data_IF_658723012494
#
_entry.id   IF_658723012494
#
_cell.length_a   1.000
_cell.length_b   1.000
_cell.length_c   1.000
_cell.angle_alpha   90.00
_cell.angle_beta   90.00
_cell.angle_gamma   90.00
#
_symmetry.space_group_name_H-M   'P 1'
#
loop_
_entity.id
_entity.type
_entity.pdbx_description
1 polymer ?
#
# COMPACT_ATOMS: atom_id res chain seq x y z
N UNK A 1 57.14 -42.34 -39.33
CA UNK A 1 58.42 -41.47 -39.63
C UNK A 1 57.91 -39.82 -38.86
N UNK A 2 58.77 -40.09 -37.78
CA UNK A 2 59.61 -39.20 -36.50
C UNK A 2 59.04 -38.30 -36.28
N UNK A 3 58.61 -38.10 -35.73
CA UNK A 3 58.40 -36.34 -34.45
C UNK A 3 59.92 -36.48 -33.87
N UNK A 4 60.28 -35.25 -33.70
CA UNK A 4 61.39 -35.09 -32.81
C UNK A 4 60.92 -33.81 -32.04
N UNK A 5 61.15 -34.12 -30.09
CA UNK A 5 60.94 -33.32 -29.11
C UNK A 5 62.26 -32.09 -29.55
N UNK A 6 61.70 -30.81 -28.99
CA UNK A 6 62.17 -29.60 -28.83
C UNK A 6 61.93 -29.21 -27.29
N UNK A 7 62.76 -29.74 -26.48
CA UNK A 7 62.41 -28.70 -25.38
C UNK A 7 63.20 -27.22 -25.49
N UNK A 8 61.86 -26.15 -25.01
CA UNK A 8 62.47 -24.94 -24.58
C UNK A 8 62.03 -24.42 -23.36
N UNK A 9 63.70 -24.28 -22.96
CA UNK A 9 63.78 -23.68 -21.63
C UNK A 9 63.21 -22.92 -21.40
N UNK A 10 62.39 -22.52 -20.06
CA UNK A 10 62.15 -21.69 -18.95
C UNK A 10 62.97 -20.41 -18.55
N UNK A 11 63.22 -19.33 -19.03
CA UNK A 11 63.90 -18.35 -18.17
C UNK A 11 63.68 -18.03 -16.77
N UNK A 12 64.12 -17.80 -15.72
CA UNK A 12 64.06 -17.63 -14.89
C UNK A 12 63.16 -15.83 -14.67
N UNK A 13 62.73 -15.84 -13.60
CA UNK A 13 62.63 -14.79 -12.61
C UNK A 13 61.86 -13.57 -13.17
N UNK A 14 60.67 -13.48 -12.84
CA UNK A 14 60.14 -11.85 -11.53
C UNK A 14 59.13 -12.48 -11.32
N UNK A 15 59.39 -12.96 -10.28
CA UNK A 15 57.97 -12.51 -8.95
C UNK A 15 58.49 -11.22 -8.79
N UNK A 16 57.19 -10.89 -9.38
CA UNK A 16 56.07 -9.02 -8.62
C UNK A 16 55.82 -10.01 -7.28
N UNK A 17 56.27 -9.19 -6.02
CA UNK A 17 55.44 -9.44 -5.21
C UNK A 17 54.10 -8.19 -5.30
N UNK A 18 52.82 -8.89 -5.37
CA UNK A 18 52.04 -7.91 -5.18
C UNK A 18 51.90 -7.64 -4.06
N UNK A 19 52.29 -6.81 -3.37
CA UNK A 19 51.86 -6.65 -1.85
C UNK A 19 50.21 -5.86 -2.19
N UNK A 20 49.07 -6.67 -1.96
CA UNK A 20 47.69 -6.21 -1.69
C UNK A 20 48.01 -4.64 -1.11
N UNK A 21 47.38 -3.00 -1.76
CA UNK A 21 47.18 -2.11 -1.54
C UNK A 21 46.63 -1.93 -0.08
N UNK A 22 46.83 -1.45 0.71
CA UNK A 22 47.08 -1.12 2.28
C UNK A 22 45.64 -1.08 2.45
N UNK A 23 45.00 -1.56 3.41
CA UNK A 23 43.38 -1.24 3.65
C UNK A 23 43.29 0.02 4.72
N UNK A 24 43.34 0.93 3.90
CA UNK A 24 43.41 2.35 4.30
C UNK A 24 42.76 3.02 3.27
N UNK A 25 41.36 3.40 3.94
CA UNK A 25 40.49 4.22 3.16
C UNK A 25 39.45 3.08 1.79
N UNK A 26 38.93 2.39 2.56
CA UNK A 26 37.72 2.35 2.21
C UNK A 26 36.93 3.56 3.43
N UNK A 27 36.89 4.82 2.22
CA UNK A 27 35.42 5.43 3.30
C UNK A 27 34.12 4.60 3.34
N UNK A 28 33.98 4.55 4.34
CA UNK A 28 32.80 4.46 4.58
C UNK A 28 31.19 4.64 4.30
N UNK A 29 31.40 4.68 2.70
CA UNK A 29 30.35 5.10 1.85
C UNK A 29 28.94 4.57 2.86
N UNK A 30 28.43 5.42 4.21
CA UNK A 30 27.14 5.44 5.17
C UNK A 30 26.07 4.66 4.14
N UNK A 31 26.32 3.53 3.51
CA UNK A 31 24.86 3.19 2.98
C UNK A 31 23.48 3.62 4.03
N UNK A 32 22.06 4.40 3.11
CA UNK A 32 21.60 5.28 4.30
C UNK A 32 20.35 3.78 4.71
N UNK A 33 20.90 3.29 6.30
CA UNK A 33 20.60 2.44 6.61
C UNK A 33 19.08 2.41 6.66
N UNK A 34 18.31 1.00 5.71
CA UNK A 34 16.96 0.79 5.78
C UNK A 34 15.62 1.46 6.85
N UNK A 35 15.77 2.24 7.97
CA UNK A 35 15.38 2.97 9.03
C UNK A 35 15.54 4.29 8.20
N UNK A 36 16.24 5.00 7.67
CA UNK A 36 16.10 6.61 7.18
C UNK A 36 15.73 6.51 6.34
N UNK A 37 15.08 5.68 5.39
CA UNK A 37 15.03 5.35 3.82
C UNK A 37 13.70 5.30 4.26
N UNK A 38 12.78 4.18 5.61
CA UNK A 38 11.74 4.30 6.20
C UNK A 38 11.11 5.38 6.63
N UNK A 39 12.31 6.51 7.31
CA UNK A 39 11.47 7.62 7.59
C UNK A 39 11.48 8.64 6.67
N UNK A 40 11.86 8.75 5.81
CA UNK A 40 11.86 9.59 4.59
C UNK A 40 10.69 8.96 3.50
N UNK A 41 10.41 8.06 3.70
CA UNK A 41 9.31 7.16 2.98
C UNK A 41 8.22 7.37 3.64
N UNK A 42 7.74 7.47 5.11
CA UNK A 42 6.68 7.81 6.10
C UNK A 42 6.32 9.21 5.89
N UNK A 43 7.75 10.27 6.02
CA UNK A 43 7.05 11.58 5.74
C UNK A 43 6.67 12.03 4.97
N UNK A 44 7.25 11.08 4.02
CA UNK A 44 6.91 11.40 2.13
C UNK A 44 5.50 11.27 2.21
N UNK A 45 4.71 9.98 2.48
CA UNK A 45 3.38 9.22 2.71
C UNK A 45 2.53 10.27 3.41
N UNK A 46 2.91 10.52 4.60
CA UNK A 46 2.78 11.40 5.30
C UNK A 46 1.71 12.98 4.93
N UNK A 47 2.83 13.29 4.53
CA UNK A 47 2.30 14.81 3.46
C UNK A 47 1.74 14.78 1.99
N UNK A 48 1.33 13.43 1.50
CA UNK A 48 0.74 13.25 0.02
C UNK A 48 -0.83 12.90 0.70
N UNK A 49 -0.79 11.83 2.25
CA UNK A 49 -2.00 11.95 2.80
C UNK A 49 -2.84 13.13 2.70
N UNK A 50 -1.88 13.61 3.89
CA UNK A 50 -2.05 15.19 4.33
C UNK A 50 -2.80 16.31 3.10
N UNK A 51 -1.87 15.92 1.70
CA UNK A 51 -2.78 17.19 0.83
C UNK A 51 -3.78 16.73 0.32
N UNK A 52 -4.15 15.56 0.19
CA UNK A 52 -5.31 14.60 -0.47
C UNK A 52 -6.40 15.00 0.80
N UNK A 53 -6.10 14.92 2.06
CA UNK A 53 -7.21 15.04 2.88
C UNK A 53 -7.14 16.56 3.72
N UNK A 54 -6.41 17.34 3.10
CA UNK A 54 -6.24 18.99 3.55
C UNK A 54 -7.37 19.84 2.59
N UNK A 55 -7.17 19.56 1.73
CA UNK A 55 -8.07 19.95 -0.12
C UNK A 55 -9.61 20.49 0.82
N UNK A 56 -9.64 18.98 1.76
CA UNK A 56 -11.62 19.08 2.06
C UNK A 56 -11.61 19.94 3.06
N UNK A 57 -11.08 20.88 3.89
CA UNK A 57 -10.81 21.51 5.31
C UNK A 57 -11.11 22.84 4.96
N UNK A 58 -11.15 23.74 3.91
CA UNK A 58 -11.33 24.97 3.91
C UNK A 58 -13.04 25.32 3.41
N UNK A 59 -13.62 24.04 3.70
CA UNK A 59 -15.36 24.47 3.62
C UNK A 59 -15.58 24.24 5.27
N UNK A 60 -15.85 25.75 5.43
CA UNK A 60 -16.31 26.29 6.90
C UNK A 60 -16.71 25.29 7.83
N UNK A 61 -16.34 25.98 8.98
CA UNK A 61 -17.04 25.12 10.31
C UNK A 61 -18.35 25.35 10.85
N UNK A 62 -19.38 24.63 9.72
CA UNK A 62 -20.66 24.77 10.25
C UNK A 62 -21.54 23.02 10.03
N UNK A 63 -20.23 22.30 9.34
CA UNK A 63 -21.24 20.73 9.93
C UNK A 63 -20.57 19.43 10.39
N UNK A 64 -21.14 19.95 11.34
CA UNK A 64 -20.40 18.26 12.16
C UNK A 64 -20.46 17.31 11.44
N UNK A 65 -19.65 16.50 11.58
CA UNK A 65 -19.60 15.44 10.91
C UNK A 65 -19.69 14.66 9.61
N UNK A 66 -19.14 15.38 8.68
CA UNK A 66 -18.52 15.33 7.72
C UNK A 66 -16.89 14.58 7.37
N UNK A 67 -16.65 13.87 8.27
CA UNK A 67 -15.14 13.31 8.58
C UNK A 67 -14.89 12.58 7.07
N UNK A 68 -14.04 13.22 6.21
CA UNK A 68 -13.68 12.92 4.71
C UNK A 68 -13.10 11.25 4.86
N UNK A 69 -14.32 10.52 4.51
CA UNK A 69 -14.11 8.74 4.59
C UNK A 69 -15.42 8.40 5.38
N UNK A 70 -16.12 9.09 5.93
CA UNK A 70 -16.80 7.72 6.55
C UNK A 70 -18.13 8.33 5.74
N UNK A 71 -18.94 7.56 5.15
CA UNK A 71 -20.18 7.69 3.77
C UNK A 71 -21.56 7.30 5.06
N UNK A 72 -20.91 7.59 6.36
CA UNK A 72 -22.15 7.62 6.74
C UNK A 72 -23.04 8.69 7.09
N UNK A 73 -24.73 8.86 6.75
CA UNK A 73 -25.05 10.27 7.37
C UNK A 73 -24.32 10.66 8.77
N UNK A 74 -24.42 11.93 8.89
CA UNK A 74 -23.96 12.43 10.35
C UNK A 74 -24.49 11.94 11.77
N UNK A 75 -24.21 11.28 12.35
CA UNK A 75 -25.06 11.02 13.72
C UNK A 75 -25.16 12.37 14.51
N UNK A 76 -25.62 11.93 15.45
CA UNK A 76 -26.26 12.77 16.47
C UNK A 76 -24.82 13.98 16.51
N UNK A 77 -25.20 14.99 16.89
CA UNK A 77 -24.12 15.77 17.11
C UNK A 77 -23.03 15.81 18.17
N UNK A 78 -21.85 15.56 18.01
CA UNK A 78 -20.95 14.78 19.35
C UNK A 78 -20.68 13.66 18.94
N UNK A 79 -20.67 12.72 18.05
CA UNK A 79 -20.09 11.37 18.12
C UNK A 79 -18.91 11.79 17.42
N UNK A 80 -18.56 12.30 16.15
CA UNK A 80 -17.67 12.61 15.19
C UNK A 80 -16.97 12.73 15.57
N UNK A 81 -16.32 13.41 16.44
CA UNK A 81 -15.17 13.82 16.57
C UNK A 81 -13.92 12.64 17.40
N UNK A 82 -14.40 11.60 17.57
CA UNK A 82 -13.77 10.60 18.37
C UNK A 82 -13.85 9.57 17.44
N UNK A 83 -14.22 9.22 15.97
CA UNK A 83 -14.07 8.26 15.26
C UNK A 83 -12.45 7.84 14.34
N UNK A 84 -12.03 7.20 14.95
CA UNK A 84 -10.79 6.98 13.85
C UNK A 84 -11.22 6.80 12.29
N UNK A 85 -10.73 7.41 11.44
CA UNK A 85 -10.90 7.56 10.28
C UNK A 85 -11.27 6.16 9.44
N UNK A 86 -11.40 5.56 8.65
CA UNK A 86 -11.72 3.36 7.89
C UNK A 86 -10.47 3.64 7.32
N UNK A 87 -9.91 4.58 6.70
CA UNK A 87 -8.58 4.35 6.09
C UNK A 87 -7.49 4.36 7.16
N UNK A 88 -7.11 4.61 8.14
CA UNK A 88 -6.69 4.08 9.07
C UNK A 88 -6.89 2.93 10.19
N UNK A 89 -8.32 3.00 10.72
CA UNK A 89 -8.30 1.41 11.19
C UNK A 89 -8.77 0.42 10.58
N UNK A 90 -8.99 0.84 9.18
CA UNK A 90 -8.85 -0.47 8.84
C UNK A 90 -7.96 -0.76 7.80
N UNK A 91 -8.00 -2.67 8.35
CA UNK A 91 -6.55 -3.46 7.41
C UNK A 91 -7.48 -4.65 6.58
N UNK A 92 -6.67 -4.56 5.32
CA UNK A 92 -7.62 -5.84 4.29
C UNK A 92 -6.00 -6.39 3.87
N UNK A 93 -6.73 -7.56 4.62
CA UNK A 93 -5.68 -8.75 3.91
C UNK A 93 -6.33 -9.88 2.43
N UNK A 94 -5.42 -9.89 2.02
CA UNK A 94 -5.56 -10.72 0.47
C UNK A 94 -4.82 -12.36 0.72
N UNK A 95 -5.59 -13.20 0.79
CA UNK A 95 -4.84 -14.37 0.96
C UNK A 95 -5.06 -15.37 -0.99
N UNK A 96 -3.45 -14.71 -1.24
CA UNK A 96 -3.64 -15.39 -2.38
C UNK A 96 -1.97 -15.39 -2.83
N UNK A 97 -1.82 -17.03 -3.45
CA UNK A 97 -0.26 -17.31 -4.17
C UNK A 97 0.22 -16.94 -4.78
N UNK A 98 -0.88 -16.41 -5.86
CA UNK A 98 -0.09 -15.81 -6.80
C UNK A 98 -0.81 -14.66 -7.64
N UNK A 99 -0.41 -13.41 -8.39
CA UNK A 99 -0.91 -12.61 -8.81
C UNK A 99 -2.12 -12.46 -9.51
N UNK A 100 -2.34 -14.15 -10.43
CA UNK A 100 -3.29 -14.16 -11.10
C UNK A 100 -4.74 -13.99 -9.98
N UNK A 101 -4.09 -14.69 -9.03
CA UNK A 101 -5.35 -15.12 -8.05
C UNK A 101 -5.61 -13.92 -7.71
N UNK A 102 -4.76 -13.05 -7.16
CA UNK A 102 -4.38 -11.49 -6.34
C UNK A 102 -5.19 -10.78 -7.50
N UNK A 103 -5.43 -10.68 -8.71
CA UNK A 103 -5.57 -9.82 -9.45
C UNK A 103 -7.41 -10.59 -9.43
N UNK A 104 -7.82 -11.59 -9.79
CA UNK A 104 -9.16 -12.26 -9.34
C UNK A 104 -9.59 -11.62 -8.21
N UNK A 105 -9.44 -11.54 -7.29
CA UNK A 105 -9.75 -10.94 -5.98
C UNK A 105 -10.50 -9.45 -6.24
N UNK A 106 -8.60 -8.97 -6.27
CA UNK A 106 -9.57 -7.29 -6.98
C UNK A 106 -10.74 -6.96 -7.62
N UNK A 107 -10.23 -7.59 -8.62
CA UNK A 107 -11.68 -7.84 -9.62
C UNK A 107 -12.98 -7.68 -9.06
N UNK A 108 -12.88 -9.50 -8.60
CA UNK A 108 -14.03 -9.86 -7.88
C UNK A 108 -14.66 -8.20 -6.76
N UNK A 109 -14.13 -7.67 -5.98
CA UNK A 109 -14.64 -6.73 -4.94
C UNK A 109 -14.63 -5.18 -5.92
N UNK A 110 -14.23 -5.41 -6.92
CA UNK A 110 -14.31 -4.00 -8.09
C UNK A 110 -13.14 -2.88 -7.40
N UNK A 111 -12.29 -3.87 -6.84
CA UNK A 111 -11.01 -2.65 -6.46
C UNK A 111 -10.32 -2.60 -7.76
N UNK A 112 -9.43 -1.10 -7.46
CA UNK A 112 -8.87 -0.48 -8.85
C UNK A 112 -7.90 -0.48 -7.71
N UNK A 113 -6.50 -0.41 -8.82
CA UNK A 113 -4.91 0.11 -8.19
C UNK A 113 -4.91 1.09 -8.92
N UNK A 114 -3.90 2.64 -7.80
CA UNK A 114 -3.95 3.93 -8.86
C UNK A 114 -2.22 4.16 -8.28
N UNK A 115 -1.58 5.17 -8.96
CA UNK A 115 -0.24 5.80 -8.68
C UNK A 115 -0.66 7.35 -8.86
N UNK A 116 -0.56 8.25 -7.82
CA UNK A 116 -0.11 9.37 -7.84
C UNK A 116 0.90 10.06 -7.39
N UNK A 117 1.51 10.94 -7.73
CA UNK A 117 2.58 12.04 -7.49
C UNK A 117 3.70 11.49 -8.44
N UNK A 118 4.84 12.09 -8.56
CA UNK A 118 5.98 12.03 -9.15
C UNK A 118 5.72 13.34 -10.17
N UNK A 119 6.14 13.45 -11.56
CA UNK A 119 5.70 14.72 -12.13
C UNK A 119 4.30 14.56 -13.32
N UNK A 120 3.68 13.66 -12.74
CA UNK A 120 2.30 13.61 -13.55
C UNK A 120 1.38 13.83 -12.12
N UNK A 121 0.57 14.68 -13.05
CA UNK A 121 -0.54 15.58 -12.61
C UNK A 121 -2.08 14.88 -12.64
N UNK A 122 -2.39 14.49 -11.41
CA UNK A 122 -3.60 13.26 -11.17
C UNK A 122 -3.60 12.09 -10.60
N UNK A 123 -4.17 11.41 -11.02
CA UNK A 123 -3.88 9.91 -10.10
C UNK A 123 -4.55 8.96 -11.51
N UNK A 124 -3.37 8.01 -11.73
CA UNK A 124 -3.51 7.32 -12.88
C UNK A 124 -4.15 6.01 -12.34
N UNK A 125 -5.60 5.58 -12.92
CA UNK A 125 -5.73 4.30 -11.89
C UNK A 125 -5.87 2.85 -13.19
N UNK A 126 -5.66 1.93 -12.55
CA UNK A 126 -5.87 0.91 -13.08
C UNK A 126 -7.35 -0.19 -13.00
N UNK A 127 -7.98 -0.69 -13.89
CA UNK A 127 -9.05 -1.72 -13.49
C UNK A 127 -9.06 -2.85 -14.36
N UNK A 128 -9.95 -3.91 -14.11
CA UNK A 128 -9.56 -5.08 -14.93
C UNK A 128 -8.33 -5.80 -14.88
N UNK A 129 -7.74 -5.40 -13.83
CA UNK A 129 -6.26 -6.69 -13.42
C UNK A 129 -5.94 -7.61 -13.38
N UNK A 130 -7.30 -8.78 -13.22
CA UNK A 130 -6.94 -10.15 -13.93
C UNK A 130 -7.20 -10.45 -15.69
N UNK A 131 -7.57 -9.78 -16.26
CA UNK A 131 -7.79 -9.62 -17.38
C UNK A 131 -6.81 -8.51 -18.36
N UNK A 132 -7.49 -7.98 -19.59
CA UNK A 132 -6.90 -6.99 -20.04
C UNK A 132 -7.10 -5.35 -19.02
N UNK A 133 -5.92 -5.20 -18.25
CA UNK A 133 -6.00 -3.60 -17.78
C UNK A 133 -6.23 -2.71 -18.52
N UNK A 134 -7.26 -2.10 -18.02
CA UNK A 134 -8.10 -0.48 -18.57
C UNK A 134 -7.53 0.63 -17.91
N UNK A 135 -6.65 2.00 -18.11
CA UNK A 135 -6.01 2.63 -17.52
C UNK A 135 -7.29 3.83 -17.90
N UNK A 136 -7.53 4.47 -16.66
CA UNK A 136 -7.77 5.72 -16.85
C UNK A 136 -7.04 7.04 -15.83
N UNK A 137 -7.50 8.15 -16.19
CA UNK A 137 -6.84 9.36 -15.23
C UNK A 137 -7.80 10.02 -14.31
N UNK A 138 -7.91 10.36 -13.10
CA UNK A 138 -8.36 11.45 -12.27
C UNK A 138 -7.55 12.74 -12.45
N UNK A 139 -8.02 13.83 -13.28
CA UNK A 139 -6.82 15.03 -13.75
C UNK A 139 -6.75 15.69 -12.42
N UNK A 140 -7.91 15.85 -11.60
CA UNK A 140 -8.49 16.58 -9.77
C UNK A 140 -8.49 15.31 -9.36
N UNK A 141 -7.24 15.74 -8.31
CA UNK A 141 -7.71 14.23 -7.12
C UNK A 141 -8.86 15.07 -5.66
N UNK A 142 -9.46 15.71 -6.00
CA UNK A 142 -10.38 16.49 -5.32
C UNK A 142 -11.86 15.28 -5.81
N UNK A 143 -11.79 15.18 -7.07
CA UNK A 143 -12.86 14.14 -7.43
C UNK A 143 -12.85 13.20 -7.37
N UNK A 144 -11.59 12.64 -6.49
CA UNK A 144 -11.54 11.14 -6.20
C UNK A 144 -12.04 11.13 -4.84
N UNK A 145 -13.40 10.75 -4.71
CA UNK A 145 -14.05 10.42 -3.86
C UNK A 145 -13.70 8.86 -2.63
N UNK A 146 -13.57 8.64 -3.23
CA UNK A 146 -13.56 6.31 -2.76
C UNK A 146 -12.74 6.30 -1.53
N UNK A 147 -13.27 5.72 -0.61
CA UNK A 147 -11.92 5.24 0.18
C UNK A 147 -10.88 4.73 -0.56
N UNK A 148 -9.20 5.02 0.20
CA UNK A 148 -8.34 4.22 -0.70
C UNK A 148 -7.39 4.16 0.30
N UNK A 149 -6.67 3.28 0.24
CA UNK A 149 -5.53 2.77 1.23
C UNK A 149 -4.09 2.86 0.56
N UNK A 150 -3.07 3.19 1.19
CA UNK A 150 -2.09 3.01 0.92
C UNK A 150 -0.77 1.80 1.75
N UNK A 151 0.33 1.22 1.24
CA UNK A 151 1.04 0.76 1.58
C UNK A 151 2.08 1.23 2.31
N UNK A 152 1.97 0.57 4.00
CA UNK A 152 2.72 1.35 5.19
C UNK A 152 4.21 0.67 5.37
N UNK A 153 4.05 -0.92 4.70
CA UNK A 153 5.34 -1.54 4.61
C UNK A 153 5.28 -2.43 3.43
N UNK A 154 6.92 -3.08 2.83
CA UNK A 154 7.17 -3.77 1.75
C UNK A 154 6.43 -5.61 2.14
N UNK A 155 5.49 -5.56 1.33
CA UNK A 155 4.73 -7.21 1.61
C UNK A 155 4.61 -7.64 -0.20
N UNK A 156 4.92 -9.55 -0.32
CA UNK A 156 4.31 -9.57 -1.70
C UNK A 156 3.38 -9.23 -1.69
N UNK A 157 2.24 -8.65 -1.59
CA UNK A 157 1.09 -8.18 -2.20
C UNK A 157 1.53 -6.69 -2.97
N UNK A 158 2.30 -6.18 -2.65
CA UNK A 158 2.80 -4.46 -2.42
C UNK A 158 3.68 -4.78 -4.23
N UNK A 159 4.32 -6.04 -4.63
CA UNK A 159 4.78 -6.52 -5.60
C UNK A 159 4.09 -6.96 -6.78
N UNK A 160 2.55 -7.60 -6.39
CA UNK A 160 1.64 -7.84 -7.36
C UNK A 160 1.16 -6.21 -7.54
N UNK A 161 1.33 -5.41 -7.10
CA UNK A 161 0.23 -4.12 -6.90
C UNK A 161 0.62 -3.94 -8.06
N UNK A 162 2.21 -3.94 -7.95
CA UNK A 162 3.48 -2.73 -8.79
C UNK A 162 3.48 -3.41 -10.01
N UNK A 163 3.08 -4.81 -10.22
CA UNK A 163 2.93 -5.68 -11.66
C UNK A 163 1.94 -5.38 -12.35
N UNK A 164 1.27 -5.40 -11.49
CA UNK A 164 -0.13 -5.18 -12.25
C UNK A 164 -0.68 -3.41 -12.80
N UNK A 165 -0.07 -2.30 -12.27
CA UNK A 165 0.13 -1.34 -12.17
C UNK A 165 1.20 -1.08 -13.73
N UNK A 166 2.23 -1.58 -13.87
CA UNK A 166 2.91 -1.92 -14.74
C UNK A 166 2.23 -2.53 -15.86
N UNK A 167 1.80 -3.61 -15.82
CA UNK A 167 1.01 -4.31 -16.99
C UNK A 167 -0.39 -3.24 -17.47
N UNK A 168 -0.73 -2.28 -16.45
CA UNK A 168 -1.43 -1.48 -17.45
C UNK A 168 -0.84 0.01 -17.81
N UNK A 169 0.26 -0.46 -17.89
CA UNK A 169 1.19 0.77 -18.50
C UNK A 169 1.16 2.48 -17.89
N UNK A 170 1.27 2.21 -16.40
CA UNK A 170 1.08 2.76 -15.45
C UNK A 170 2.42 2.97 -14.72
N UNK A 171 3.61 4.33 -15.18
CA UNK A 171 4.64 4.18 -14.67
C UNK A 171 4.86 4.64 -13.01
N UNK A 172 5.80 4.02 -12.38
CA UNK A 172 5.85 3.92 -11.02
C UNK A 172 6.98 4.51 -10.28
N UNK A 173 8.10 4.94 -10.74
CA UNK A 173 9.50 5.92 -10.55
C UNK A 173 8.65 7.07 -9.79
N UNK A 174 8.90 7.38 -8.30
CA UNK A 174 8.38 8.32 -7.77
C UNK A 174 7.30 8.57 -7.47
N UNK A 175 6.40 7.44 -7.34
CA UNK A 175 4.75 7.47 -7.28
C UNK A 175 4.61 6.30 -5.90
N UNK A 176 3.25 7.55 -5.52
CA UNK A 176 2.72 6.57 -4.74
C UNK A 176 1.81 5.44 -5.02
N UNK A 177 1.88 4.08 -4.66
CA UNK A 177 0.59 2.79 -5.09
C UNK A 177 -0.58 3.47 -3.98
N UNK A 178 -2.23 3.34 -5.00
CA UNK A 178 -2.90 3.56 -3.75
C UNK A 178 -3.90 2.01 -4.28
N UNK A 179 -4.69 2.15 -3.84
CA UNK A 179 -6.22 1.03 -3.72
C UNK A 179 -6.59 1.53 -3.28
N UNK A 180 -8.38 1.40 -4.02
CA UNK A 180 -9.26 2.33 -4.25
C UNK A 180 -10.30 0.67 -3.76
N UNK A 181 -11.42 1.80 -2.71
CA UNK A 181 -12.05 0.94 -2.47
C UNK A 181 -13.59 1.01 -2.98
N UNK A 182 -14.52 0.52 -3.87
CA UNK A 182 -15.47 0.95 -4.15
C UNK A 182 -16.40 0.84 -2.70
N UNK A 183 -17.80 2.00 -3.07
CA UNK A 183 -18.51 2.52 -2.05
C UNK A 183 -19.31 1.06 -1.84
N UNK A 184 -19.75 0.45 -2.39
CA UNK A 184 -20.18 -0.65 -2.03
C UNK A 184 -19.52 -1.57 -1.50
N UNK A 185 -18.11 -2.31 -1.61
CA UNK A 185 -17.58 -2.90 -0.75
C UNK A 185 -17.14 -2.26 0.44
N UNK A 186 -16.86 -0.63 0.54
CA UNK A 186 -16.66 -0.07 1.48
C UNK A 186 -18.45 -0.13 3.05
N UNK A 187 -18.94 0.20 2.28
CA UNK A 187 -20.67 -0.26 2.84
C UNK A 187 -20.62 -1.46 3.23
N UNK A 188 -19.98 -2.71 2.89
CA UNK A 188 -20.60 -3.63 3.28
C UNK A 188 -19.28 -3.88 4.52
N UNK A 189 -18.08 -3.61 4.17
CA UNK A 189 -16.89 -3.59 5.00
C UNK A 189 -17.42 -3.42 6.25
N UNK A 190 -18.37 -1.99 6.67
CA UNK A 190 -18.60 -1.39 7.49
C UNK A 190 -19.86 -1.76 8.18
N UNK A 191 -20.42 -2.84 7.39
CA UNK A 191 -21.55 -3.60 8.23
C UNK A 191 -21.01 -5.09 8.23
N UNK A 192 -19.90 -5.29 8.21
CA UNK A 192 -19.20 -6.92 8.56
C UNK A 192 -18.37 -6.08 9.77
N UNK A 193 -17.80 -4.76 10.01
CA UNK A 193 -16.87 -4.93 11.28
C UNK A 193 -18.62 -4.38 12.17
N UNK A 194 -19.30 -3.60 11.52
CA UNK A 194 -20.22 -3.14 13.59
C UNK A 194 -21.07 -4.63 13.25
N UNK A 195 -21.90 -5.41 12.54
CA UNK A 195 -21.76 -6.99 13.10
C UNK A 195 -20.80 -7.83 14.27
N UNK A 196 -19.53 -7.46 13.93
CA UNK A 196 -18.48 -8.04 14.69
C UNK A 196 -18.28 -7.18 16.14
N UNK A 197 -18.19 -5.99 16.00
CA UNK A 197 -17.99 -5.40 17.33
C UNK A 197 -19.21 -5.56 17.99
N UNK A 198 -20.40 -5.41 17.69
CA UNK A 198 -21.96 -5.94 18.54
C UNK A 198 -21.60 -6.58 18.72
N UNK A 199 -21.59 -8.31 18.26
CA UNK A 199 -21.02 -9.29 18.31
C UNK A 199 -20.35 -9.89 19.89
N UNK A 200 -19.24 -8.56 20.47
CA UNK A 200 -18.17 -8.60 21.09
C UNK A 200 -18.89 -7.53 22.54
N UNK A 201 -19.64 -7.42 21.95
CA UNK A 201 -20.74 -6.00 23.28
C UNK A 201 -20.43 -4.91 23.59
N UNK A 202 -19.83 -4.33 22.07
CA UNK A 202 -19.47 -2.52 22.26
C UNK A 202 -21.16 -2.26 21.29
N UNK A 203 -20.90 -0.76 21.59
CA UNK A 203 -22.23 -0.41 20.99
C UNK A 203 -22.03 0.38 20.48
N UNK A 204 -20.61 1.26 19.69
CA UNK A 204 -20.15 2.27 19.36
C UNK A 204 -18.33 1.94 18.52
N UNK A 205 -18.69 2.72 17.20
CA UNK A 205 -17.32 2.84 16.70
C UNK A 205 -16.67 3.44 17.35
N UNK A 206 -16.93 4.63 17.87
CA UNK A 206 -15.65 5.51 19.03
C UNK A 206 -14.74 4.53 19.71
N UNK A 207 -15.30 3.09 20.14
CA UNK A 207 -14.63 2.11 20.90
C UNK A 207 -13.69 1.38 20.30
N UNK A 208 -13.61 1.61 18.49
CA UNK A 208 -12.84 0.26 17.20
C UNK A 208 -11.36 1.47 17.59
N UNK A 209 -10.10 0.53 17.67
CA UNK A 209 -8.72 1.14 16.70
C UNK A 209 -8.44 0.86 15.86
N UNK A 210 -8.88 -0.43 15.67
CA UNK A 210 -8.65 -1.46 14.58
C UNK A 210 -9.01 -2.28 14.17
N UNK A 211 -9.38 -2.55 12.85
CA UNK A 211 -10.25 -3.43 12.32
C UNK A 211 -9.62 -4.34 11.20
N UNK A 212 -9.05 -5.24 11.15
CA UNK A 212 -8.52 -6.13 10.58
C UNK A 212 -9.50 -7.27 9.73
N UNK A 213 -9.67 -7.06 8.23
CA UNK A 213 -10.09 -8.17 7.51
C UNK A 213 -9.77 -8.64 6.96
N UNK A 214 -9.86 -9.97 6.29
CA UNK A 214 -9.56 -11.00 5.47
C UNK A 214 -10.13 -11.21 4.56
N UNK A 215 -9.91 -11.69 3.16
CA UNK A 215 -10.74 -12.12 1.79
C UNK A 215 -10.39 -13.48 2.10
N UNK A 216 -11.25 -14.26 1.85
CA UNK A 216 -11.59 -15.64 1.99
C UNK A 216 -12.34 -16.28 0.26
N UNK A 217 -11.72 -17.35 0.42
CA UNK A 217 -12.54 -17.91 -0.84
C UNK A 217 -13.67 -18.78 -0.27
N UNK A 218 -15.26 -17.92 -1.05
CA UNK A 218 -16.61 -18.75 -0.88
C UNK A 218 -17.26 -19.37 -2.04
N UNK A 219 -16.73 -20.65 -2.12
CA UNK A 219 -17.54 -21.47 -3.22
C UNK A 219 -17.86 -20.90 -4.56
N UNK A 220 -18.84 -18.99 -4.23
CA UNK A 220 -19.10 -18.79 -5.52
C UNK A 220 -18.24 -17.64 -5.55
N UNK A 221 -17.02 -17.13 -5.24
CA UNK A 221 -15.98 -15.96 -5.10
C UNK A 221 -15.36 -15.87 -3.96
N UNK A 222 -15.18 -14.50 -3.04
CA UNK A 222 -14.55 -14.48 -2.13
C UNK A 222 -15.38 -13.74 -1.01
N UNK A 223 -15.07 -13.28 -0.33
CA UNK A 223 -15.80 -12.61 0.80
C UNK A 223 -15.02 -12.20 1.89
N UNK A 224 -15.01 -11.45 2.74
CA UNK A 224 -14.67 -10.36 3.75
C UNK A 224 -15.15 -10.93 4.80
N UNK A 225 -14.14 -11.42 5.94
CA UNK A 225 -14.28 -11.76 7.37
C UNK A 225 -13.58 -10.70 8.07
N UNK A 226 -14.12 -10.56 9.10
CA UNK A 226 -13.01 -9.58 10.57
C UNK A 226 -12.56 -11.32 10.98
N UNK A 227 -10.79 -10.86 10.90
CA UNK A 227 -10.08 -12.33 12.08
C UNK A 227 -9.39 -11.46 13.51
N UNK A 228 -9.97 -10.22 13.14
CA UNK A 228 -9.27 -9.13 14.41
C UNK A 228 -9.55 -8.30 14.98
N UNK A 229 -9.80 -7.48 15.76
CA UNK A 229 -10.20 -6.17 16.27
C UNK A 229 -9.58 -5.87 17.46
N UNK A 230 -8.76 -4.35 17.55
CA UNK A 230 -8.82 -4.15 18.51
C UNK A 230 -9.49 -2.75 19.05
N UNK A 231 -9.81 -2.85 20.14
CA UNK A 231 -10.73 -2.03 21.31
C UNK A 231 -9.62 -0.59 21.73
N UNK A 232 -10.57 0.67 21.93
CA UNK A 232 -9.84 2.07 22.43
C UNK A 232 -9.39 1.27 24.07
N UNK A 233 -8.86 1.95 24.57
CA UNK A 233 -9.17 1.78 26.37
C UNK A 233 -9.63 2.90 26.92
N UNK A 234 -10.67 2.55 27.66
CA UNK A 234 -11.44 3.45 28.27
C UNK A 234 -11.03 5.09 28.74
N UNK A 235 -11.29 5.95 28.37
CA UNK A 235 -10.77 7.37 28.61
C UNK A 235 -11.29 7.11 30.36
N UNK A 236 -9.94 7.36 31.18
CA UNK A 236 -10.35 7.34 32.46
C UNK A 236 -10.73 9.06 32.73
#
# INVERSE_FOLDING_TARGET
IENPAGRGENPEGFERDFEPPGAEEVEELMEPTLQDTIEAVTDAVSSVAATLVTTDTTATATTAGTGAGDSRPPGPAGEGEDIIPRFERWQLNFTARDIGLYAKQLDFYKIELGAIGGSIQGVDVASNLSGSPKKYRVVKTEDEKRLYFMWNSPSPLMQFDRQLLGKAGIPLPNRQMLKFIPTQLENELAQIEKAYWESKGYNSVTQIAKTVFESKADGRGYKFEVTSQRYRKPKK
#
